data_IF_533302049386
#
_entry.id   IF_533302049386
#
_cell.length_a   1.000
_cell.length_b   1.000
_cell.length_c   1.000
_cell.angle_alpha   90.00
_cell.angle_beta   90.00
_cell.angle_gamma   90.00
#
_symmetry.space_group_name_H-M   'P 1'
#
loop_
_entity.id
_entity.type
_entity.pdbx_description
1 polymer ?
#
# COMPACT_ATOMS: atom_id res chain seq x y z
N UNK A 1 -6.41 -27.39 42.06
CA UNK A 1 -6.24 -26.46 41.05
C UNK A 1 -4.94 -26.38 41.35
N UNK A 2 -4.51 -25.47 40.14
CA UNK A 2 -2.88 -25.15 40.23
C UNK A 2 -3.03 -23.75 40.69
N UNK A 3 -2.09 -23.92 41.45
CA UNK A 3 -1.47 -22.40 42.55
C UNK A 3 0.02 -21.43 41.40
N UNK A 4 -0.04 -22.13 40.45
CA UNK A 4 0.99 -21.32 39.51
C UNK A 4 0.69 -20.20 38.86
N UNK A 5 0.99 -18.62 39.10
CA UNK A 5 0.47 -17.95 38.06
C UNK A 5 1.49 -17.47 37.02
N UNK A 6 1.28 -18.40 35.91
CA UNK A 6 2.84 -18.43 34.54
C UNK A 6 2.28 -16.68 34.29
N UNK A 7 3.67 -15.85 34.10
CA UNK A 7 4.50 -14.27 33.57
C UNK A 7 3.70 -14.50 32.02
N UNK A 8 2.86 -13.69 31.60
CA UNK A 8 2.63 -13.19 30.42
C UNK A 8 3.27 -12.07 29.83
N UNK A 9 4.14 -11.81 28.65
CA UNK A 9 4.72 -11.19 28.02
C UNK A 9 4.23 -10.13 27.60
N UNK A 10 4.03 -8.74 27.57
CA UNK A 10 3.37 -7.59 26.88
C UNK A 10 3.88 -8.13 25.00
N UNK A 11 3.59 -7.90 23.94
CA UNK A 11 3.78 -7.50 22.81
C UNK A 11 3.71 -6.66 22.13
N UNK A 12 3.33 -5.47 22.39
CA UNK A 12 3.32 -3.75 22.06
C UNK A 12 4.35 -3.72 21.50
N UNK A 13 4.19 -3.25 20.00
CA UNK A 13 5.36 -2.44 19.41
C UNK A 13 6.48 -3.22 19.26
N UNK A 14 6.10 -4.66 18.87
CA UNK A 14 7.20 -6.04 19.02
C UNK A 14 7.95 -5.99 17.40
N UNK A 15 7.59 -5.39 16.47
CA UNK A 15 8.25 -5.15 15.10
C UNK A 15 8.99 -3.64 15.31
N UNK A 16 8.63 -3.00 15.81
CA UNK A 16 9.63 -1.87 16.17
C UNK A 16 10.84 -1.98 16.68
N UNK A 17 10.94 -2.52 17.92
CA UNK A 17 12.44 -2.89 18.30
C UNK A 17 13.53 -3.80 17.96
N UNK A 18 13.44 -4.31 16.81
CA UNK A 18 14.15 -5.02 16.00
C UNK A 18 14.49 -4.38 14.62
N UNK A 19 15.48 -4.13 13.94
CA UNK A 19 15.78 -3.64 12.92
C UNK A 19 15.62 -4.79 11.77
N UNK A 20 15.64 -5.80 11.66
CA UNK A 20 14.82 -6.50 10.95
C UNK A 20 13.44 -7.34 10.79
N UNK A 21 13.20 -6.59 11.62
CA UNK A 21 11.15 -7.01 11.67
C UNK A 21 10.95 -5.41 11.46
N UNK A 22 11.52 -4.56 11.69
CA UNK A 22 11.08 -3.17 10.80
C UNK A 22 11.20 -3.49 9.43
N UNK A 23 12.61 -3.99 8.85
CA UNK A 23 12.44 -4.45 7.67
C UNK A 23 11.42 -4.93 6.54
N UNK A 24 10.96 -5.93 7.52
CA UNK A 24 9.59 -7.16 6.92
C UNK A 24 8.40 -6.16 7.07
N UNK A 25 8.07 -5.77 8.18
CA UNK A 25 7.23 -4.85 7.77
C UNK A 25 7.35 -3.87 7.05
N UNK A 26 8.65 -3.03 6.79
CA UNK A 26 8.60 -2.03 5.33
C UNK A 26 8.28 -3.41 3.95
N UNK A 27 8.48 -3.64 3.72
CA UNK A 27 8.32 -5.20 2.67
C UNK A 27 6.75 -5.31 2.69
N UNK A 28 6.14 -5.81 3.88
CA UNK A 28 4.95 -6.20 4.04
C UNK A 28 3.99 -4.80 3.26
N UNK A 29 4.44 -3.51 3.67
CA UNK A 29 3.84 -2.15 3.48
C UNK A 29 4.06 -1.98 1.45
N UNK A 30 4.86 -3.01 1.22
CA UNK A 30 4.74 -2.41 -0.28
C UNK A 30 3.64 -3.01 -0.95
N UNK A 31 3.08 -3.75 -0.53
CA UNK A 31 1.45 -4.42 -0.54
C UNK A 31 0.48 -3.30 -0.90
N UNK A 32 0.46 -2.23 0.05
CA UNK A 32 -0.45 -1.28 -0.55
C UNK A 32 -0.02 -0.29 -1.47
N UNK A 33 1.25 0.07 -2.20
CA UNK A 33 1.59 0.38 -3.08
C UNK A 33 0.94 -0.47 -4.56
N UNK A 34 1.44 -1.35 -4.53
CA UNK A 34 0.68 -1.98 -5.33
C UNK A 34 -0.72 -2.29 -5.66
N UNK A 35 -1.52 -2.40 -4.90
CA UNK A 35 -2.76 -2.30 -4.47
C UNK A 35 -3.50 -0.78 -4.83
N UNK A 36 -2.83 0.13 -4.38
CA UNK A 36 -2.86 1.63 -5.17
C UNK A 36 -2.86 1.47 -6.22
N UNK A 37 -1.43 0.92 -6.46
CA UNK A 37 -1.58 0.63 -8.68
C UNK A 37 -2.17 0.33 -9.45
N UNK A 38 -3.06 -1.47 -8.95
CA UNK A 38 -3.82 -1.60 -9.33
C UNK A 38 -5.49 -1.22 -9.65
N UNK A 39 -5.69 -0.21 -8.71
CA UNK A 39 -6.99 0.50 -8.44
C UNK A 39 -6.82 1.57 -9.88
N UNK A 40 -4.94 2.52 -9.80
CA UNK A 40 -5.07 3.78 -11.01
C UNK A 40 -5.32 2.58 -12.43
N UNK A 41 -4.52 1.24 -12.68
CA UNK A 41 -5.27 0.76 -13.32
C UNK A 41 -6.55 0.77 -13.77
N UNK A 42 -6.99 0.03 -12.68
CA UNK A 42 -8.40 -0.40 -12.76
C UNK A 42 -9.40 0.95 -13.60
N UNK A 43 -9.21 1.99 -12.85
CA UNK A 43 -9.51 3.62 -13.29
C UNK A 43 -9.39 3.17 -14.67
N UNK A 44 -8.35 3.57 -15.17
CA UNK A 44 -7.62 3.43 -16.69
C UNK A 44 -8.52 2.74 -17.43
N UNK A 45 -8.88 1.22 -17.03
CA UNK A 45 -9.71 0.20 -17.78
C UNK A 45 -10.96 1.32 -18.11
N UNK A 46 -11.88 1.76 -16.36
CA UNK A 46 -13.01 2.02 -17.11
C UNK A 46 -13.21 3.91 -17.87
N UNK A 47 -11.90 3.98 -17.94
CA UNK A 47 -11.84 5.22 -18.43
C UNK A 47 -11.76 5.03 -19.94
N UNK A 48 -10.89 4.30 -20.65
CA UNK A 48 -10.86 3.96 -21.51
C UNK A 48 -12.30 3.21 -22.24
N UNK A 49 -12.94 2.53 -21.15
CA UNK A 49 -14.30 1.80 -21.38
C UNK A 49 -15.32 3.30 -22.20
N UNK A 50 -15.14 4.22 -21.97
CA UNK A 50 -15.58 5.56 -21.62
C UNK A 50 -15.96 6.54 -23.54
N UNK A 51 -14.38 5.72 -23.88
CA UNK A 51 -14.19 6.88 -24.73
C UNK A 51 -13.21 7.99 -24.73
N UNK A 52 -12.90 7.99 -25.92
CA UNK A 52 -11.54 9.11 -26.37
C UNK A 52 -11.42 9.80 -25.40
N UNK A 53 -12.69 10.87 -25.43
CA UNK A 53 -12.37 12.03 -23.82
C UNK A 53 -12.51 12.18 -22.61
N UNK A 54 -12.75 10.77 -22.21
CA UNK A 54 -12.53 10.35 -20.72
C UNK A 54 -11.04 9.26 -20.70
N UNK A 55 -10.81 8.79 -21.91
CA UNK A 55 -9.28 7.96 -21.40
C UNK A 55 -8.19 9.43 -21.95
N UNK A 56 -8.57 10.73 -22.58
CA UNK A 56 -7.38 11.40 -22.93
C UNK A 56 -7.64 12.18 -21.35
N UNK A 57 -8.47 12.59 -20.50
CA UNK A 57 -8.10 13.00 -19.37
C UNK A 57 -8.02 12.68 -18.18
N UNK A 58 -7.38 10.80 -18.26
CA UNK A 58 -7.12 10.44 -17.38
C UNK A 58 -5.84 10.31 -17.91
N UNK A 59 -5.07 10.30 -18.72
CA UNK A 59 -3.95 10.31 -19.69
C UNK A 59 -3.19 11.89 -19.48
N UNK A 60 -3.85 12.72 -19.02
CA UNK A 60 -3.74 13.75 -18.68
C UNK A 60 -3.42 13.92 -17.22
N UNK A 61 -4.31 13.37 -16.27
CA UNK A 61 -3.70 13.44 -14.74
C UNK A 61 -2.51 12.70 -14.69
N UNK A 62 -2.36 11.66 -15.22
CA UNK A 62 -1.51 10.44 -15.04
C UNK A 62 -0.19 11.27 -15.23
N UNK A 63 -0.39 12.76 -16.46
CA UNK A 63 0.89 13.29 -17.02
C UNK A 63 1.28 14.34 -16.03
N UNK A 64 0.77 14.62 -15.10
CA UNK A 64 0.53 15.71 -13.86
C UNK A 64 2.40 15.26 -13.05
N UNK A 65 3.03 16.52 -12.67
CA UNK A 65 4.37 16.04 -12.11
C UNK A 65 4.05 15.38 -11.05
N UNK A 66 2.42 15.68 -10.10
CA UNK A 66 2.49 14.97 -8.83
C UNK A 66 2.18 13.35 -9.17
N UNK A 67 1.01 13.14 -10.12
CA UNK A 67 1.33 11.92 -10.43
C UNK A 67 2.84 10.96 -10.76
N UNK A 68 3.32 11.41 -11.69
CA UNK A 68 4.80 11.31 -11.90
C UNK A 68 5.94 10.71 -10.87
N UNK A 69 5.52 11.58 -9.66
CA UNK A 69 6.45 11.69 -8.34
C UNK A 69 5.71 10.23 -7.65
N UNK A 70 4.67 9.99 -7.55
CA UNK A 70 4.02 8.94 -6.85
C UNK A 70 4.40 7.59 -7.79
N UNK A 71 4.26 7.43 -9.04
CA UNK A 71 4.55 6.35 -10.19
C UNK A 71 6.34 5.98 -9.71
N UNK A 72 7.06 6.74 -9.07
CA UNK A 72 8.25 6.04 -9.15
C UNK A 72 8.72 5.50 -8.09
#
# INVERSE_FOLDING_TARGET
MSKRRPYVRPMEGWWKKNPYFVEYMIHESTALFVAGYAFVLLVGLVRLGQGEAAWNGWLEALSSPFSLIIHL
#
